data_IF_457419653443
#
_entry.id   IF_457419653443
#
_cell.length_a   1.000
_cell.length_b   1.000
_cell.length_c   1.000
_cell.angle_alpha   90.00
_cell.angle_beta   90.00
_cell.angle_gamma   90.00
#
_symmetry.space_group_name_H-M   'P 1'
#
loop_
_entity.id
_entity.type
_entity.pdbx_description
1 polymer ?
#
# COMPACT_ATOMS: atom_id res chain seq x y z
N UNK A 1 15.86 -7.34 -3.41
CA UNK A 1 15.62 -6.49 -1.75
C UNK A 1 14.62 -7.16 -1.05
N UNK A 2 14.60 -7.88 -0.35
CA UNK A 2 13.59 -8.33 0.84
C UNK A 2 13.28 -7.32 1.98
N UNK A 3 12.22 -7.06 2.47
CA UNK A 3 11.89 -6.22 3.34
C UNK A 3 12.88 -5.86 4.53
N UNK A 4 13.97 -6.78 4.84
CA UNK A 4 14.40 -6.89 6.01
C UNK A 4 15.71 -6.38 5.67
N UNK A 5 16.19 -6.70 4.57
CA UNK A 5 17.47 -6.00 4.00
C UNK A 5 17.26 -4.19 3.67
N UNK A 6 16.26 -4.13 3.33
CA UNK A 6 15.51 -2.80 3.05
C UNK A 6 15.65 -1.77 4.78
N UNK A 7 15.44 -2.36 5.56
CA UNK A 7 15.32 -1.93 6.59
C UNK A 7 16.14 -1.61 7.12
N UNK A 8 16.89 -2.78 7.49
CA UNK A 8 18.64 -3.09 7.54
C UNK A 8 19.75 -1.74 6.96
N UNK A 9 18.93 -1.55 5.80
CA UNK A 9 20.16 -0.81 4.95
C UNK A 9 19.21 0.68 5.31
N UNK A 10 18.29 0.74 5.56
CA UNK A 10 17.81 2.49 6.28
C UNK A 10 18.53 2.80 7.59
N UNK A 11 18.51 1.70 8.57
CA UNK A 11 18.85 1.99 9.66
C UNK A 11 20.59 2.27 10.00
N UNK A 12 21.39 1.26 9.18
CA UNK A 12 22.71 1.26 8.86
C UNK A 12 23.04 2.93 8.43
N UNK A 13 22.22 3.17 7.20
CA UNK A 13 22.58 4.36 6.88
C UNK A 13 22.28 5.84 7.37
N UNK A 14 20.96 5.85 8.45
CA UNK A 14 20.68 6.60 9.30
C UNK A 14 21.86 6.84 10.42
N UNK A 15 22.31 5.68 10.69
CA UNK A 15 23.65 5.49 12.13
C UNK A 15 24.56 5.95 11.06
N UNK A 16 25.39 5.65 9.97
CA UNK A 16 26.07 6.23 9.27
C UNK A 16 26.37 7.62 9.49
N UNK A 17 24.72 8.68 8.79
CA UNK A 17 24.27 9.99 8.56
C UNK A 17 24.82 10.53 9.98
N UNK A 18 24.60 10.14 11.50
CA UNK A 18 24.71 9.93 12.66
C UNK A 18 26.13 10.51 12.93
N UNK A 19 26.59 9.33 12.60
CA UNK A 19 27.93 9.34 13.16
C UNK A 19 28.89 10.12 12.41
N UNK A 20 28.75 10.91 11.48
CA UNK A 20 29.56 11.08 10.72
C UNK A 20 30.19 12.48 10.80
N UNK A 21 29.19 13.09 11.22
CA UNK A 21 28.55 14.60 12.20
C UNK A 21 28.75 15.60 11.43
N UNK A 22 28.31 15.33 10.27
CA UNK A 22 28.64 15.86 9.21
C UNK A 22 26.91 16.86 8.69
N UNK A 23 26.59 18.03 8.64
CA UNK A 23 25.20 18.22 8.22
C UNK A 23 24.80 17.17 7.22
N UNK A 24 23.57 17.02 7.47
CA UNK A 24 22.60 16.27 6.72
C UNK A 24 22.60 16.55 4.85
N UNK A 25 22.76 17.79 4.82
CA UNK A 25 22.78 18.16 3.31
C UNK A 25 24.06 17.83 2.65
N UNK A 26 24.97 17.99 3.48
CA UNK A 26 26.67 18.01 3.20
C UNK A 26 26.94 16.56 3.14
N UNK A 27 26.24 15.23 3.81
CA UNK A 27 26.37 14.44 3.57
C UNK A 27 25.80 13.46 2.12
N UNK A 28 24.48 14.12 2.31
CA UNK A 28 23.79 13.49 1.06
C UNK A 28 24.43 14.30 -0.43
N UNK A 29 24.98 15.36 -0.40
CA UNK A 29 26.47 15.58 -1.49
C UNK A 29 27.59 14.72 -1.89
N UNK A 30 28.10 14.64 -0.52
CA UNK A 30 29.08 13.33 -0.91
C UNK A 30 28.87 11.61 -0.92
N UNK A 31 28.26 11.52 -0.33
CA UNK A 31 27.49 9.65 -0.79
C UNK A 31 26.25 9.68 -0.83
N UNK A 32 26.57 8.93 -1.85
CA UNK A 32 25.00 7.83 -2.28
C UNK A 32 24.49 7.22 -1.32
N UNK A 33 23.21 7.56 -0.71
CA UNK A 33 22.11 7.32 -0.44
C UNK A 33 21.06 6.34 -0.60
N UNK A 34 20.95 5.83 -0.54
CA UNK A 34 19.43 4.62 -0.89
C UNK A 34 18.28 5.22 -0.72
N UNK A 35 18.18 6.61 -0.39
CA UNK A 35 17.11 7.24 -0.23
C UNK A 35 16.59 8.58 -0.11
N UNK A 36 16.26 9.50 -0.13
CA UNK A 36 16.16 10.77 -0.74
C UNK A 36 16.37 11.86 0.92
N UNK A 37 16.58 12.61 1.34
CA UNK A 37 16.58 13.66 2.24
C UNK A 37 15.45 13.94 3.26
N UNK A 38 14.61 14.06 2.42
CA UNK A 38 13.05 14.28 2.53
C UNK A 38 12.56 12.63 3.46
N UNK A 39 12.84 11.83 2.74
CA UNK A 39 12.43 10.05 3.22
C UNK A 39 13.71 9.64 4.91
N UNK A 40 14.83 10.58 4.78
CA UNK A 40 15.37 10.39 5.96
C UNK A 40 14.84 11.42 7.39
N UNK A 41 14.46 12.06 7.19
CA UNK A 41 13.67 13.35 8.18
C UNK A 41 11.94 12.24 8.29
N UNK A 42 11.67 11.83 7.67
CA UNK A 42 10.13 10.94 7.52
C UNK A 42 10.90 9.45 8.46
N UNK A 43 11.98 8.84 8.21
CA UNK A 43 11.93 7.96 9.01
C UNK A 43 12.66 8.19 10.23
N UNK A 44 13.66 9.14 10.22
CA UNK A 44 13.38 9.64 11.94
C UNK A 44 12.71 9.96 12.71
N UNK A 45 11.80 10.87 12.17
CA UNK A 45 10.39 10.71 12.85
C UNK A 45 9.84 9.82 13.21
N UNK A 46 9.51 9.01 12.11
CA UNK A 46 9.00 7.33 12.73
C UNK A 46 9.70 6.25 13.61
N UNK A 47 11.04 6.18 13.62
CA UNK A 47 11.69 5.86 14.37
C UNK A 47 11.54 6.46 15.79
N UNK A 48 10.94 7.74 16.37
CA UNK A 48 11.17 8.52 17.06
C UNK A 48 9.94 7.92 17.72
N UNK A 49 8.75 7.91 17.08
CA UNK A 49 7.46 7.78 17.32
C UNK A 49 6.72 6.17 17.34
N UNK A 50 7.82 5.28 16.71
CA UNK A 50 7.20 4.09 16.68
C UNK A 50 8.62 2.61 16.84
N UNK A 51 9.48 3.58 16.81
CA UNK A 51 10.78 2.36 16.88
C UNK A 51 11.08 1.81 15.26
N UNK A 52 11.84 0.63 14.80
CA UNK A 52 11.66 0.20 13.94
C UNK A 52 10.54 -0.67 13.25
N UNK A 53 9.71 -1.04 13.78
CA UNK A 53 8.55 -1.68 13.50
C UNK A 53 7.27 -0.28 12.88
N UNK A 54 7.56 1.08 13.06
CA UNK A 54 7.19 1.76 12.26
C UNK A 54 7.69 1.89 10.75
N UNK A 55 8.97 1.25 10.49
CA UNK A 55 9.48 0.89 9.18
C UNK A 55 9.04 0.11 8.19
N UNK A 56 8.33 -0.69 9.10
CA UNK A 56 7.85 -1.86 8.04
C UNK A 56 6.50 -1.26 7.54
N UNK A 57 6.46 -2.02 5.78
CA UNK A 57 5.07 -1.69 5.34
C UNK A 57 3.90 -2.55 5.95
N UNK A 58 3.29 -1.52 7.11
CA UNK A 58 1.92 -2.46 7.21
C UNK A 58 0.94 -2.52 6.32
N UNK A 59 0.94 -2.04 4.96
CA UNK A 59 0.15 -2.70 4.00
C UNK A 59 -0.52 -3.75 3.61
N UNK A 60 0.90 -5.03 4.40
CA UNK A 60 0.68 -6.49 4.17
C UNK A 60 -0.74 -6.82 5.36
N UNK A 61 -0.79 -6.29 5.99
CA UNK A 61 -1.05 -6.69 7.55
C UNK A 61 -3.16 -6.12 7.14
N UNK A 62 -3.29 -5.95 5.98
CA UNK A 62 -4.68 -5.32 5.63
C UNK A 62 -5.37 -4.06 5.93
N UNK A 63 -4.91 -3.57 6.58
CA UNK A 63 -5.36 -2.26 7.41
C UNK A 63 -4.97 -1.04 6.95
N UNK A 64 -5.03 -0.71 5.63
CA UNK A 64 -5.10 0.38 4.98
C UNK A 64 -5.59 0.35 3.70
N UNK A 65 -5.81 -0.91 3.11
CA UNK A 65 -6.88 -0.90 1.76
C UNK A 65 -8.61 -0.84 2.07
N UNK A 66 -9.21 -0.22 1.05
CA UNK A 66 -10.77 -0.37 1.42
C UNK A 66 -11.26 -1.22 1.00
N UNK A 67 -10.13 -2.40 0.57
CA UNK A 67 -11.00 -3.87 0.32
C UNK A 67 -10.43 -4.75 1.32
N UNK A 68 -11.34 -4.34 2.31
CA UNK A 68 -11.50 -5.09 3.41
C UNK A 68 -11.67 -6.59 2.95
N UNK A 69 -10.74 -7.73 3.95
CA UNK A 69 -11.91 -9.22 3.32
C UNK A 69 -13.23 -9.10 3.31
N UNK A 70 -13.84 -8.83 4.52
CA UNK A 70 -15.56 -8.62 4.41
C UNK A 70 -16.21 -8.15 2.79
N UNK A 71 -15.29 -7.34 2.34
CA UNK A 71 -15.98 -6.62 1.44
C UNK A 71 -15.15 -7.08 0.09
N UNK A 72 -14.35 -7.87 -0.03
CA UNK A 72 -13.76 -8.91 -1.04
C UNK A 72 -14.57 -9.93 -0.84
N UNK A 73 -15.19 -10.47 -0.02
CA UNK A 73 -15.82 -11.37 0.00
C UNK A 73 -17.58 -11.29 -0.53
N UNK A 74 -17.77 -10.13 -0.18
CA UNK A 74 -18.99 -9.60 -0.78
C UNK A 74 -18.99 -9.21 -2.16
N UNK A 75 -17.99 -9.28 -2.63
CA UNK A 75 -17.64 -8.50 -4.12
C UNK A 75 -17.42 -9.93 -5.04
N UNK A 76 -16.77 -10.89 -4.71
CA UNK A 76 -16.77 -12.44 -4.79
C UNK A 76 -18.54 -12.71 -4.81
N UNK A 77 -19.10 -12.84 -4.17
CA UNK A 77 -20.32 -13.38 -3.78
C UNK A 77 -20.92 -13.00 -5.06
N UNK A 78 -21.25 -11.32 -5.15
CA UNK A 78 -22.22 -10.18 -5.95
C UNK A 78 -21.50 -10.85 -7.70
N UNK A 79 -20.35 -10.69 -7.64
CA UNK A 79 -20.39 -11.16 -9.29
C UNK A 79 -19.93 -12.36 -9.45
N UNK A 80 -20.21 -13.29 -8.36
CA UNK A 80 -20.81 -14.75 -9.12
C UNK A 80 -21.86 -14.58 -9.17
N UNK A 81 -22.81 -14.52 -8.69
CA UNK A 81 -24.13 -14.39 -8.79
C UNK A 81 -24.51 -13.08 -10.47
N UNK A 82 -24.04 -12.34 -10.34
CA UNK A 82 -24.44 -11.53 -11.65
C UNK A 82 -22.57 -11.02 -12.04
N UNK A 83 -22.21 -11.94 -13.47
CA UNK A 83 -21.13 -11.53 -13.61
C UNK A 83 -20.85 -10.87 -14.92
N UNK A 84 -21.77 -10.17 -14.92
CA UNK A 84 -22.35 -9.14 -16.00
C UNK A 84 -22.48 -7.61 -15.46
N UNK A 85 -22.41 -7.75 -13.78
CA UNK A 85 -22.61 -6.53 -13.14
C UNK A 85 -21.38 -5.31 -13.81
N UNK A 86 -21.33 -3.55 -13.98
CA UNK A 86 -20.85 -2.76 -14.41
C UNK A 86 -19.89 -2.79 -13.27
N UNK A 87 -18.91 -2.02 -13.20
CA UNK A 87 -18.42 -0.99 -12.08
C UNK A 87 -18.75 -0.39 -11.57
N UNK A 88 -19.29 0.46 -12.30
CA UNK A 88 -20.59 1.32 -11.39
C UNK A 88 -21.51 0.91 -10.64
N UNK A 89 -22.22 -0.19 -11.27
CA UNK A 89 -23.59 -0.80 -10.35
C UNK A 89 -22.26 -1.11 -9.26
N UNK A 90 -21.85 -2.20 -9.58
CA UNK A 90 -20.75 -2.68 -8.13
C UNK A 90 -20.36 -1.76 -6.81
N UNK A 91 -19.65 -0.64 -7.50
CA UNK A 91 -19.41 0.77 -6.80
C UNK A 91 -20.78 0.21 -5.53
N UNK A 92 -22.09 0.93 -6.74
CA UNK A 92 -23.13 1.71 -5.71
C UNK A 92 -23.27 0.40 -4.87
N UNK A 93 -23.39 -0.40 -5.21
CA UNK A 93 -23.81 -2.21 -3.91
C UNK A 93 -22.76 -1.57 -2.66
N UNK A 94 -21.31 -1.27 -2.88
CA UNK A 94 -20.62 -1.85 -1.60
C UNK A 94 -20.75 -0.31 -1.21
N UNK A 95 -20.86 0.76 -1.68
CA UNK A 95 -20.78 1.79 -0.93
C UNK A 95 -22.12 1.88 0.04
N UNK A 96 -23.46 1.40 -0.99
CA UNK A 96 -24.82 1.37 -0.04
C UNK A 96 -24.43 0.37 1.27
N UNK A 97 -23.79 -0.69 1.10
CA UNK A 97 -23.26 -1.28 2.27
C UNK A 97 -22.72 -1.43 3.11
N UNK A 98 -21.34 -0.91 2.76
CA UNK A 98 -20.18 -0.58 3.78
C UNK A 98 -20.34 0.86 3.77
N UNK A 99 -20.72 1.80 3.43
CA UNK A 99 -20.03 3.46 3.13
C UNK A 99 -18.58 3.31 2.56
N UNK A 100 -18.10 2.46 1.72
CA UNK A 100 -16.60 2.77 1.45
C UNK A 100 -16.87 3.03 -0.24
N UNK A 101 -15.74 4.03 -0.63
CA UNK A 101 -15.68 4.62 -1.79
C UNK A 101 -14.45 3.53 -2.49
N UNK A 102 -14.80 2.74 -3.60
CA UNK A 102 -13.54 1.44 -4.03
C UNK A 102 -14.01 2.64 -5.66
N UNK A 103 -12.36 2.50 -5.64
CA UNK A 103 -12.20 2.78 -7.00
C UNK A 103 -12.28 1.97 -8.62
N UNK A 104 -12.48 2.50 -9.56
CA UNK A 104 -12.63 1.13 -10.76
C UNK A 104 -11.46 0.56 -11.03
N UNK A 105 -10.28 1.01 -10.80
CA UNK A 105 -8.99 0.41 -10.92
C UNK A 105 -9.05 -0.58 -9.85
N UNK A 106 -9.14 -0.28 -8.68
CA UNK A 106 -9.12 -1.19 -7.80
C UNK A 106 -9.94 -2.31 -7.67
N UNK A 107 -11.12 -1.82 -7.85
CA UNK A 107 -12.40 -3.00 -8.35
C UNK A 107 -12.15 -3.99 -9.43
N UNK A 108 -11.56 -3.47 -10.46
CA UNK A 108 -11.18 -4.23 -12.00
C UNK A 108 -10.33 -5.31 -11.65
N UNK A 109 -9.20 -4.24 -11.18
CA UNK A 109 -7.60 -5.54 -10.45
C UNK A 109 -8.02 -6.44 -9.84
N UNK A 110 -9.01 -6.03 -8.85
CA UNK A 110 -9.80 -7.43 -7.95
C UNK A 110 -10.21 -8.46 -8.31
N UNK A 111 -11.09 -8.04 -9.59
CA UNK A 111 -11.86 -8.99 -10.12
C UNK A 111 -10.92 -9.98 -11.20
N UNK A 112 -9.99 -9.33 -11.57
CA UNK A 112 -9.22 -9.87 -12.49
C UNK A 112 -8.41 -11.10 -11.21
N UNK A 113 -7.57 -10.68 -10.39
CA UNK A 113 -7.40 -11.69 -9.39
C UNK A 113 -7.55 -12.52 -8.86
N UNK A 114 -9.17 -12.89 -8.73
CA UNK A 114 -10.00 -14.05 -8.19
C UNK A 114 -10.59 -14.53 -9.70
N UNK A 115 -9.70 -14.16 -11.20
CA UNK A 115 -10.67 -14.56 -12.25
C UNK A 115 -12.20 -14.20 -12.68
N UNK A 116 -12.79 -13.37 -12.35
CA UNK A 116 -14.34 -12.75 -12.18
C UNK A 116 -14.62 -11.90 -12.71
N UNK A 117 -13.43 -11.87 -13.92
CA UNK A 117 -13.61 -10.53 -15.19
C UNK A 117 -15.05 -10.57 -15.60
N UNK A 118 -15.63 -9.55 -15.81
CA UNK A 118 -16.61 -9.09 -16.42
C UNK A 118 -17.41 -9.73 -17.89
N UNK A 119 -17.94 -10.37 -17.98
CA UNK A 119 -18.93 -11.31 -18.76
C UNK A 119 -19.95 -10.18 -19.38
N UNK A 120 -19.70 -9.52 -20.54
CA UNK A 120 -21.03 -8.67 -21.19
C UNK A 120 -22.37 -9.69 -21.72
N UNK A 121 -23.19 -9.16 -21.19
CA UNK A 121 -24.82 -9.98 -21.79
C UNK A 121 -24.61 -9.71 -23.17
N UNK A 122 -24.49 -10.73 -23.75
CA UNK A 122 -24.87 -10.86 -25.50
C UNK A 122 -26.36 -10.09 -25.36
N UNK A 123 -25.44 -9.09 -26.66
CA UNK A 123 -27.27 -8.79 -27.04
C UNK A 123 -28.18 -9.54 -27.98
#
# INVERSE_FOLDING_TARGET
MSEEERIFEILSTIQNIKESELPVTTYFKQNSVPFTREQYYRYCRILKKSGEDGLYDKRKDGNYTKLTERIKDYIISTVTENRSITTPQLQGKILNKFDVKISESSLNAFRASVSLTRVPLHK
#
